data_IF_705202965856
#
_entry.id   IF_705202965856
#
_cell.length_a   1.000
_cell.length_b   1.000
_cell.length_c   1.000
_cell.angle_alpha   90.00
_cell.angle_beta   90.00
_cell.angle_gamma   90.00
#
_symmetry.space_group_name_H-M   'P 1'
#
loop_
_entity.id
_entity.type
_entity.pdbx_description
1 polymer ?
#
# COMPACT_ATOMS: atom_id res chain seq x y z
N UNK A 1 -3.11 5.35 -15.10
CA UNK A 1 -4.43 5.71 -15.62
C UNK A 1 -5.09 7.40 -15.64
N UNK A 2 -6.43 7.22 -16.08
CA UNK A 2 -7.06 8.83 -15.29
C UNK A 2 -6.01 10.06 -15.82
N UNK A 3 -5.84 9.93 -17.65
CA UNK A 3 -5.41 11.20 -17.80
C UNK A 3 -3.94 11.67 -17.31
N UNK A 4 -4.39 13.01 -17.08
CA UNK A 4 -2.98 13.62 -16.68
C UNK A 4 -2.72 13.33 -15.12
N UNK A 5 -3.56 12.40 -14.29
CA UNK A 5 -3.48 12.74 -12.86
C UNK A 5 -2.68 11.17 -13.11
N UNK A 6 -2.64 10.02 -13.60
CA UNK A 6 -1.56 9.56 -14.31
C UNK A 6 -1.13 8.24 -13.21
N UNK A 7 -2.55 7.37 -12.56
CA UNK A 7 -2.74 6.89 -11.27
C UNK A 7 -2.20 5.53 -11.65
N UNK A 8 -1.40 4.91 -10.63
CA UNK A 8 -1.31 3.53 -10.87
C UNK A 8 -3.01 3.07 -10.77
N UNK A 9 -2.86 1.47 -10.77
CA UNK A 9 -3.93 0.87 -10.90
C UNK A 9 -4.30 0.25 -9.22
N UNK A 10 -3.48 0.10 -8.73
CA UNK A 10 -3.10 -0.18 -6.94
C UNK A 10 -2.38 0.53 -6.60
N UNK A 11 -1.49 0.89 -5.62
CA UNK A 11 -0.75 1.00 -4.78
C UNK A 11 -0.63 0.74 -3.32
N UNK A 12 -0.31 -0.56 -3.06
CA UNK A 12 -0.28 -1.12 -1.26
C UNK A 12 0.30 -2.06 -1.05
N UNK A 13 0.21 -2.54 0.35
CA UNK A 13 1.19 -3.91 0.52
C UNK A 13 -0.26 -4.59 0.35
N UNK A 14 0.33 -5.71 -0.30
CA UNK A 14 -0.18 -6.39 -0.96
C UNK A 14 0.13 -7.61 -0.80
N UNK A 15 1.89 -7.95 -0.96
CA UNK A 15 2.32 -9.29 -0.94
C UNK A 15 3.73 -9.04 -0.14
N UNK A 16 4.57 -9.93 0.49
CA UNK A 16 5.88 -9.91 0.66
C UNK A 16 5.63 -9.10 2.34
N UNK A 17 6.43 -8.05 2.52
CA UNK A 17 6.81 -7.67 3.91
C UNK A 17 5.97 -6.20 4.01
N UNK A 18 6.44 -5.36 4.29
CA UNK A 18 5.35 -3.94 4.71
C UNK A 18 5.56 -2.56 3.46
N UNK A 19 6.71 -3.18 2.44
CA UNK A 19 6.95 -2.21 1.36
C UNK A 19 5.63 -2.49 0.57
N UNK A 20 5.27 -1.17 0.03
CA UNK A 20 3.92 -1.53 -1.16
C UNK A 20 4.16 -1.84 -2.80
N UNK A 21 3.83 -2.26 -3.21
CA UNK A 21 3.87 -2.86 -4.33
C UNK A 21 2.65 -1.65 -4.98
N UNK A 22 2.84 -2.06 -6.34
CA UNK A 22 2.49 -1.15 -7.47
C UNK A 22 1.83 -2.12 -8.62
N UNK A 23 0.72 -1.93 -8.61
CA UNK A 23 0.34 -2.60 -9.75
C UNK A 23 -0.45 -1.57 -11.43
N UNK A 24 0.20 -1.80 -12.09
CA UNK A 24 0.40 -0.82 -13.28
C UNK A 24 -0.64 -1.71 -14.51
N UNK A 25 -1.09 -1.10 -15.50
CA UNK A 25 -1.79 -2.05 -16.59
C UNK A 25 -0.75 -1.55 -17.69
N UNK A 26 -0.41 -2.76 -18.65
CA UNK A 26 0.04 -2.81 -19.73
C UNK A 26 -0.15 -1.52 -20.75
N UNK A 27 0.54 -0.86 -21.60
CA UNK A 27 -0.18 0.19 -22.33
C UNK A 27 -1.46 -0.06 -23.25
N UNK A 28 -1.20 -1.62 -23.82
CA UNK A 28 -2.53 -2.11 -24.24
C UNK A 28 -3.73 -2.59 -23.52
N UNK A 29 -3.71 -2.34 -22.05
CA UNK A 29 -4.84 -2.61 -20.98
C UNK A 29 -4.77 -4.22 -21.55
N UNK A 30 -4.26 -5.10 -21.39
CA UNK A 30 -4.20 -6.49 -21.82
C UNK A 30 -3.92 -7.49 -20.32
N UNK A 31 -2.94 -6.77 -19.65
CA UNK A 31 -2.38 -7.11 -18.62
C UNK A 31 -2.41 -6.55 -17.23
N UNK A 32 -2.66 -6.81 -16.38
CA UNK A 32 -1.59 -6.03 -14.94
C UNK A 32 -0.35 -6.70 -14.66
N UNK A 33 0.72 -5.95 -14.10
CA UNK A 33 2.01 -6.05 -13.55
C UNK A 33 1.82 -5.65 -12.44
N UNK A 34 2.50 -6.34 -11.15
CA UNK A 34 2.45 -5.94 -9.94
C UNK A 34 4.37 -6.02 -9.77
N UNK A 35 4.39 -4.73 -9.15
CA UNK A 35 5.63 -4.67 -8.92
C UNK A 35 6.04 -4.36 -7.29
N UNK A 36 6.75 -5.79 -7.30
CA UNK A 36 7.16 -5.44 -5.56
C UNK A 36 9.16 -4.96 -5.53
N UNK A 37 9.54 -4.60 -4.34
CA UNK A 37 10.60 -4.22 -4.35
C UNK A 37 11.53 -5.25 -3.75
N UNK A 38 12.86 -5.34 -4.59
CA UNK A 38 13.87 -6.27 -4.34
C UNK A 38 15.07 -5.46 -2.97
N UNK A 39 15.30 -4.33 -2.96
CA UNK A 39 15.81 -3.65 -2.38
C UNK A 39 15.69 -4.62 -0.66
N UNK A 40 17.06 -4.67 0.16
CA UNK A 40 16.90 -5.44 1.36
C UNK A 40 16.51 -4.60 2.80
N UNK A 41 15.97 -4.81 3.42
CA UNK A 41 15.63 -3.63 5.00
C UNK A 41 16.04 -4.75 5.96
N UNK A 42 16.34 -3.98 7.00
CA UNK A 42 16.40 -4.52 8.36
C UNK A 42 15.43 -4.64 8.89
N UNK A 43 14.58 -3.74 8.82
CA UNK A 43 13.29 -3.07 9.59
C UNK A 43 12.02 -4.05 9.22
N UNK A 44 11.42 -4.58 10.78
CA UNK A 44 10.18 -5.61 10.39
C UNK A 44 9.02 -5.01 10.92
N UNK A 45 7.73 -4.74 10.03
CA UNK A 45 6.55 -3.85 10.33
C UNK A 45 5.44 -5.17 10.73
N UNK A 46 4.51 -4.90 10.99
CA UNK A 46 3.64 -5.75 10.61
C UNK A 46 2.78 -5.10 8.87
N UNK A 47 2.41 -5.85 7.84
CA UNK A 47 1.77 -5.81 6.90
C UNK A 47 0.78 -4.63 7.11
N UNK A 48 1.21 -3.75 6.82
CA UNK A 48 -0.16 -2.36 6.83
C UNK A 48 -1.55 -2.54 6.52
N UNK A 49 -1.79 -3.45 5.57
CA UNK A 49 -3.16 -4.35 5.83
C UNK A 49 -3.53 -4.45 6.63
N UNK A 50 -3.10 -5.00 7.85
CA UNK A 50 -3.20 -4.95 9.22
C UNK A 50 -3.52 -3.89 10.00
N UNK A 51 -3.37 -2.34 9.79
CA UNK A 51 -3.80 -1.45 10.02
C UNK A 51 -4.91 -0.79 9.36
N UNK A 52 -6.13 -0.43 10.06
CA UNK A 52 -7.15 -0.46 10.39
C UNK A 52 -7.12 1.37 9.40
N UNK A 53 -6.54 1.89 9.75
CA UNK A 53 -6.67 2.94 8.53
C UNK A 53 -6.03 3.29 7.16
N UNK A 54 -5.13 2.47 7.13
CA UNK A 54 -4.07 1.84 5.63
C UNK A 54 -5.00 1.49 5.01
N UNK A 55 -5.44 -0.13 5.87
CA UNK A 55 -6.51 -0.93 5.06
C UNK A 55 -7.46 -0.23 4.41
N UNK A 56 -8.14 0.65 5.37
CA UNK A 56 -9.76 1.74 5.00
C UNK A 56 -9.24 2.64 3.49
N UNK A 57 -8.11 3.17 4.12
CA UNK A 57 -7.41 4.28 2.71
C UNK A 57 -7.62 3.19 1.62
N UNK A 58 -6.61 2.24 1.29
CA UNK A 58 -6.76 1.17 0.36
C UNK A 58 -8.21 0.73 -0.57
N UNK A 59 -8.95 0.57 0.35
CA UNK A 59 -10.37 0.88 -0.12
C UNK A 59 -11.26 1.94 -0.53
N UNK A 60 -10.86 2.66 -0.37
CA UNK A 60 -10.67 4.32 -0.90
C UNK A 60 -10.11 4.70 -1.84
N UNK A 61 -9.00 4.21 -2.45
CA UNK A 61 -7.90 4.64 -3.23
C UNK A 61 -8.53 4.45 -4.77
N UNK A 62 -9.44 4.19 -5.35
CA UNK A 62 -10.07 4.23 -6.48
C UNK A 62 -11.05 5.36 -6.46
N UNK A 63 -11.65 6.25 -5.36
CA UNK A 63 -12.66 7.00 -5.38
C UNK A 63 -12.04 8.03 -5.84
N UNK A 64 -12.91 8.96 -7.11
CA UNK A 64 -12.32 10.48 -7.19
C UNK A 64 -11.44 10.01 -7.82
N UNK A 65 -10.59 11.55 -7.15
CA UNK A 65 -9.09 11.57 -7.44
C UNK A 65 -8.19 10.59 -6.62
N UNK A 66 -8.16 9.19 -7.23
CA UNK A 66 -7.42 8.51 -6.65
C UNK A 66 -5.84 9.34 -5.38
N UNK A 67 -6.20 9.13 -4.00
CA UNK A 67 -5.12 9.43 -2.85
C UNK A 67 -3.95 8.58 -2.36
N UNK A 68 -2.84 9.13 -2.51
CA UNK A 68 -1.90 7.85 -1.56
C UNK A 68 -2.39 7.01 -0.44
N UNK A 69 -2.50 6.22 0.27
CA UNK A 69 -2.42 5.68 1.04
C UNK A 69 -1.87 5.93 2.69
N UNK A 70 -2.36 6.10 3.42
CA UNK A 70 -1.66 6.69 4.64
C UNK A 70 -2.05 5.96 5.92
N UNK A 71 -0.71 5.12 6.82
CA UNK A 71 -0.65 4.52 8.09
C UNK A 71 -1.56 4.96 9.37
N UNK A 72 -2.63 4.90 9.99
CA UNK A 72 -2.75 5.40 11.36
C UNK A 72 -1.82 5.61 12.50
N UNK A 73 -0.64 5.88 12.08
CA UNK A 73 0.30 5.89 13.14
C UNK A 73 2.16 6.56 12.29
N UNK A 74 2.70 7.14 13.12
CA UNK A 74 3.68 8.25 12.33
C UNK A 74 4.87 6.78 11.84
N UNK A 75 5.43 6.75 10.68
CA UNK A 75 5.46 5.74 10.09
C UNK A 75 7.20 6.93 9.32
N UNK A 76 8.29 6.82 9.75
CA UNK A 76 9.12 7.26 9.49
C UNK A 76 10.51 7.36 10.77
N UNK A 77 11.43 8.03 9.97
CA UNK A 77 12.92 8.10 10.78
C UNK A 77 12.31 8.70 12.53
N UNK A 78 12.64 7.79 13.23
CA UNK A 78 12.75 8.00 15.08
C UNK A 78 11.39 8.28 15.39
N UNK A 79 10.73 7.30 14.57
CA UNK A 79 9.42 6.54 15.37
C UNK A 79 9.32 5.35 16.56
N UNK A 80 8.41 5.64 17.16
CA UNK A 80 8.41 5.18 18.32
C UNK A 80 8.16 3.23 17.39
N UNK A 81 8.06 2.34 18.30
CA UNK A 81 7.39 0.59 18.04
C UNK A 81 6.04 0.98 18.23
N UNK A 82 5.66 0.60 16.84
CA UNK A 82 4.52 0.90 16.35
C UNK A 82 3.80 -0.10 17.11
N UNK A 83 2.05 -0.30 17.48
CA UNK A 83 1.26 -0.73 18.93
C UNK A 83 1.10 -2.36 17.81
N UNK A 84 1.26 -3.33 17.91
CA UNK A 84 0.18 -4.31 17.57
C UNK A 84 -0.69 -4.50 16.91
N UNK A 85 -1.25 -4.94 15.51
CA UNK A 85 -2.10 -4.82 15.34
C UNK A 85 -3.22 -5.38 16.16
N UNK A 86 -4.58 -4.94 16.46
CA UNK A 86 -5.45 -5.77 16.77
C UNK A 86 -6.41 -6.33 16.14
N UNK A 87 -6.23 -6.65 14.93
CA UNK A 87 -7.60 -6.97 14.01
C UNK A 87 -7.63 -8.22 13.96
N UNK A 88 -8.73 -8.94 14.27
CA UNK A 88 -9.24 -10.46 14.68
C UNK A 88 -9.93 -10.80 13.73
N UNK A 89 -9.44 -12.40 12.89
CA UNK A 89 -9.79 -12.57 11.20
C UNK A 89 -11.36 -13.67 12.18
N UNK A 90 -11.92 -13.64 11.28
CA UNK A 90 -13.42 -14.48 11.49
C UNK A 90 -13.06 -16.07 11.22
#
# INVERSE_FOLDING_TARGET
NNGSKSNPSLCADILGDWREEIVARTRDGRELRIFTTTIPTEHRFYTLMHDPIYRLSVAWQNVAYNQPTQPGFYFGEGMATPPRSSVIRP
#
